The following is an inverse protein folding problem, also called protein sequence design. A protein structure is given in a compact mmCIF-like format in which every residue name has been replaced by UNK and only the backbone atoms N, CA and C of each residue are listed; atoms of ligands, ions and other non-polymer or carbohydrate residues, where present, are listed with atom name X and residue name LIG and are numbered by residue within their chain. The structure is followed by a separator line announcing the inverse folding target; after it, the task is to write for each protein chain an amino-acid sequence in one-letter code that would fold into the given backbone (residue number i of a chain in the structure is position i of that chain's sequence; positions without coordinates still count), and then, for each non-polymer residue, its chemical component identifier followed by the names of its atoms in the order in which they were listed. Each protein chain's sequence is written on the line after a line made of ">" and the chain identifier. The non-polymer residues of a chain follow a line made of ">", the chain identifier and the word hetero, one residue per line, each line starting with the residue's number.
data_IF_389601340544
#
_entry.id   IF_389601340544
#
_cell.length_a   1.000
_cell.length_b   1.000
_cell.length_c   1.000
_cell.angle_alpha   90.00
_cell.angle_beta   90.00
_cell.angle_gamma   90.00
#
_symmetry.space_group_name_H-M   'P 1'
#
loop_
_entity.id
_entity.type
_entity.pdbx_description
1 polymer ?
#
# COMPACT_ATOMS: atom_id res chain seq x y z
N UNK A 1 -3.89 -29.80 22.28
CA UNK A 1 -2.84 -29.53 22.02
C UNK A 1 -3.20 -28.43 21.18
N UNK A 2 -2.71 -27.49 21.33
CA UNK A 2 -2.76 -25.96 20.22
C UNK A 2 -1.84 -26.03 20.39
N UNK A 3 -1.47 -26.19 18.79
CA UNK A 3 -0.24 -25.73 18.19
C UNK A 3 -0.43 -24.07 18.11
N UNK A 4 0.70 -23.96 18.48
CA UNK A 4 0.78 -22.35 18.34
C UNK A 4 1.91 -21.88 17.12
N UNK A 5 0.63 -22.02 15.72
CA UNK A 5 1.49 -21.64 14.23
C UNK A 5 1.65 -19.93 14.68
N UNK A 6 2.86 -19.36 15.05
CA UNK A 6 3.29 -18.20 14.51
C UNK A 6 2.95 -18.13 12.96
N UNK A 7 2.12 -17.05 12.85
CA UNK A 7 1.87 -16.60 11.04
C UNK A 7 3.01 -16.43 10.41
N UNK A 8 3.12 -17.49 9.08
CA UNK A 8 3.95 -17.21 8.64
C UNK A 8 4.10 -15.86 8.12
N UNK A 9 5.57 -15.51 7.69
CA UNK A 9 5.29 -13.97 6.87
C UNK A 9 5.26 -13.80 5.83
N UNK A 10 3.91 -12.73 6.12
CA UNK A 10 3.54 -12.11 4.20
C UNK A 10 4.51 -11.71 3.37
N UNK A 11 4.58 -12.72 2.03
CA UNK A 11 4.96 -12.68 0.49
C UNK A 11 4.78 -11.87 0.11
N UNK A 12 5.41 -10.80 0.16
CA UNK A 12 5.56 -9.24 -0.49
C UNK A 12 6.03 -9.30 -1.41
N UNK A 13 5.57 -9.28 -3.08
CA UNK A 13 5.94 -9.11 -4.35
C UNK A 13 6.02 -7.88 -5.15
N UNK A 14 7.22 -7.16 -5.45
CA UNK A 14 6.96 -5.95 -5.98
C UNK A 14 7.30 -6.28 -7.46
N UNK A 15 6.75 -5.85 -8.69
CA UNK A 15 6.69 -6.43 -9.68
C UNK A 15 6.42 -5.10 -10.45
N UNK A 16 7.04 -4.66 -11.59
CA UNK A 16 6.59 -4.00 -12.72
C UNK A 16 7.13 -3.71 -13.96
N UNK A 17 6.62 -3.02 -15.05
CA UNK A 17 7.10 -3.60 -16.23
C UNK A 17 8.69 -2.63 -16.76
N UNK A 18 8.35 -1.54 -15.80
CA UNK A 18 9.49 -0.40 -15.80
C UNK A 18 10.60 -0.52 -15.28
N UNK A 19 11.62 -1.37 -16.15
CA UNK A 19 13.31 -1.61 -15.48
C UNK A 19 13.38 -0.99 -14.27
N UNK A 20 13.79 0.78 -14.53
CA UNK A 20 13.99 1.57 -13.79
C UNK A 20 13.08 2.13 -11.92
N UNK A 21 11.65 1.75 -12.37
CA UNK A 21 11.62 1.35 -10.79
C UNK A 21 11.81 -0.42 -10.23
N UNK A 22 11.78 -1.35 -11.21
CA UNK A 22 12.59 -2.35 -10.76
C UNK A 22 14.17 -2.13 -9.41
N UNK A 23 14.91 -1.51 -10.78
CA UNK A 23 16.40 -1.41 -10.34
C UNK A 23 16.47 -0.49 -8.51
N UNK A 24 15.24 0.51 -8.47
CA UNK A 24 14.86 1.20 -7.37
C UNK A 24 14.56 0.20 -6.37
N UNK A 25 13.86 -0.45 -6.50
CA UNK A 25 13.47 -1.08 -5.62
C UNK A 25 14.54 -1.91 -5.19
N UNK A 26 15.29 -2.64 -6.08
CA UNK A 26 16.50 -3.67 -5.74
C UNK A 26 17.48 -2.65 -4.77
N UNK A 27 17.80 -1.39 -4.93
CA UNK A 27 18.38 -0.46 -4.27
C UNK A 27 18.01 -0.27 -2.81
N UNK A 28 16.59 0.20 -2.95
CA UNK A 28 15.30 0.50 -1.73
C UNK A 28 15.36 -0.40 -0.27
N UNK A 29 14.72 -1.79 -0.93
CA UNK A 29 14.69 -2.92 0.31
C UNK A 29 15.98 -3.97 -0.08
N UNK A 30 17.25 -3.79 -0.79
CA UNK A 30 18.72 -4.12 -0.54
C UNK A 30 18.54 -5.33 0.74
N UNK A 31 18.24 -4.77 1.83
CA UNK A 31 18.63 -4.97 3.52
C UNK A 31 16.57 -5.87 3.66
N UNK A 32 16.40 -5.68 3.23
CA UNK A 32 14.77 -6.13 3.65
C UNK A 32 14.68 -7.71 3.08
N UNK A 33 14.45 -8.46 4.42
CA UNK A 33 14.50 -10.22 3.94
C UNK A 33 12.53 -10.35 3.48
N UNK A 34 12.59 -11.06 2.34
CA UNK A 34 10.99 -11.91 2.07
C UNK A 34 10.40 -10.75 0.90
N UNK A 35 11.19 -9.75 0.69
CA UNK A 35 10.66 -8.64 -0.60
C UNK A 35 11.01 -9.38 -1.94
N UNK A 36 10.36 -10.16 -2.62
CA UNK A 36 10.39 -10.26 -3.98
C UNK A 36 9.97 -9.48 -5.04
N UNK A 37 11.40 -9.19 -5.52
CA UNK A 37 11.41 -8.07 -6.80
C UNK A 37 11.61 -8.81 -7.82
N UNK A 38 10.31 -8.52 -9.10
CA UNK A 38 10.66 -9.17 -10.56
C UNK A 38 10.18 -7.72 -11.73
N UNK A 39 11.06 -7.60 -12.72
CA UNK A 39 10.64 -7.43 -14.47
C UNK A 39 9.72 -8.00 -14.74
N UNK A 40 8.12 -8.05 -14.70
CA UNK A 40 6.98 -8.52 -14.60
C UNK A 40 5.75 -7.35 -15.00
N UNK A 41 5.10 -8.47 -14.90
CA UNK A 41 3.25 -7.31 -15.42
C UNK A 41 3.12 -8.11 -14.22
N UNK A 42 2.18 -7.13 -13.34
CA UNK A 42 1.13 -7.23 -11.71
C UNK A 42 -0.18 -8.34 -12.68
N UNK A 43 -0.54 -8.52 -13.78
CA UNK A 43 -0.94 -9.67 -13.91
C UNK A 43 -1.00 -10.89 -13.80
N UNK A 44 0.39 -11.29 -14.30
CA UNK A 44 1.41 -12.43 -13.94
C UNK A 44 1.90 -13.20 -12.74
N UNK A 45 1.52 -12.12 -11.85
CA UNK A 45 2.06 -12.07 -10.31
C UNK A 45 0.97 -13.56 -9.37
N UNK A 46 0.90 -14.42 -9.29
CA UNK A 46 0.20 -15.72 -8.70
C UNK A 46 0.19 -15.04 -7.04
N UNK A 47 -0.73 -14.82 -6.38
CA UNK A 47 -0.65 -14.05 -5.11
C UNK A 47 -2.03 -14.10 -4.72
N UNK A 48 -2.53 -13.80 -3.23
CA UNK A 48 -3.83 -13.70 -2.74
C UNK A 48 -4.14 -12.54 -3.32
N UNK A 49 -3.32 -11.79 -3.36
CA UNK A 49 -4.02 -9.81 -3.23
C UNK A 49 -3.30 -8.97 -4.09
N UNK A 50 -3.73 -8.59 -5.04
CA UNK A 50 -3.10 -7.40 -5.91
C UNK A 50 -3.60 -6.39 -4.98
N UNK A 51 -2.35 -5.01 -4.83
CA UNK A 51 -2.52 -3.33 -4.82
C UNK A 51 -2.77 -2.90 -6.24
N UNK A 52 -3.76 -2.72 -6.34
CA UNK A 52 -4.21 -0.90 -7.18
C UNK A 52 -4.05 -0.06 -7.01
N UNK A 53 -3.23 1.05 -7.59
CA UNK A 53 -2.83 2.54 -7.27
C UNK A 53 -4.08 3.37 -7.48
N UNK A 54 -5.15 3.47 -7.45
CA UNK A 54 -6.43 3.72 -7.87
C UNK A 54 -6.40 5.40 -7.25
N UNK A 55 -7.35 6.39 -7.93
CA UNK A 55 -7.98 7.26 -7.11
C UNK A 55 -9.17 7.24 -5.94
N UNK A 56 -9.45 8.32 -5.63
CA UNK A 56 -9.87 8.33 -4.52
C UNK A 56 -11.35 7.78 -4.64
N UNK A 57 -11.58 7.97 -6.11
CA UNK A 57 -13.44 7.39 -6.06
C UNK A 57 -13.19 5.90 -6.99
N UNK A 58 -12.45 5.65 -7.37
CA UNK A 58 -12.24 3.86 -6.84
C UNK A 58 -12.07 3.77 -8.79
N UNK A 59 -12.00 4.94 -9.95
CA UNK A 59 -11.84 4.34 -11.24
C UNK A 59 -10.85 3.85 -11.91
N UNK A 60 -11.28 3.13 -12.19
CA UNK A 60 -10.26 1.94 -12.91
C UNK A 60 -10.02 2.00 -14.30
N UNK A 61 -9.66 3.35 -15.11
CA UNK A 61 -9.51 4.02 -16.26
C UNK A 61 -7.89 4.36 -16.79
N UNK A 62 -7.20 4.21 -16.07
CA UNK A 62 -5.98 4.49 -16.73
C UNK A 62 -4.91 3.29 -16.15
N UNK A 63 -3.64 3.70 -16.83
CA UNK A 63 -2.53 3.09 -16.47
C UNK A 63 -2.65 1.60 -16.20
N UNK A 64 -2.30 0.59 -14.60
CA UNK A 64 -2.40 -0.15 -14.30
C UNK A 64 -3.46 -0.47 -13.50
N UNK A 65 -4.94 0.51 -13.58
CA UNK A 65 -6.06 -0.15 -13.17
C UNK A 65 -6.71 -0.52 -14.47
N UNK A 66 -6.85 0.15 -15.37
CA UNK A 66 -7.21 -0.36 -16.72
C UNK A 66 -7.01 -1.63 -17.31
N UNK A 67 -5.68 -2.00 -16.90
CA UNK A 67 -5.66 -3.35 -17.13
C UNK A 67 -5.53 -4.40 -15.90
N UNK A 68 -5.86 -4.20 -15.12
CA UNK A 68 -6.53 -4.76 -13.60
C UNK A 68 -7.82 -5.25 -14.07
N UNK A 69 -8.77 -4.07 -14.89
CA UNK A 69 -10.68 -4.34 -14.51
C UNK A 69 -10.56 -4.87 -16.08
N UNK A 70 -9.65 -4.56 -17.39
CA UNK A 70 -9.66 -5.63 -18.45
C UNK A 70 -9.32 -7.32 -17.98
N UNK A 71 -8.77 -7.86 -17.37
CA UNK A 71 -8.24 -8.65 -16.36
C UNK A 71 -9.33 -9.72 -15.97
N UNK A 72 -9.59 -8.72 -14.69
CA UNK A 72 -10.70 -9.12 -13.63
C UNK A 72 -12.10 -9.21 -13.58
N UNK A 73 -12.24 -8.44 -15.48
CA UNK A 73 -13.51 -7.83 -15.51
C UNK A 73 -14.06 -6.54 -15.11
N UNK A 74 -15.39 -6.12 -15.80
CA UNK A 74 -15.58 -4.55 -15.67
C UNK A 74 -16.33 -4.62 -14.01
N UNK A 75 -16.61 -5.77 -13.92
CA UNK A 75 -17.33 -5.91 -11.99
C UNK A 75 -16.42 -5.53 -10.92
N UNK A 76 -15.26 -5.55 -11.04
CA UNK A 76 -14.05 -5.26 -10.35
C UNK A 76 -14.11 -3.85 -10.01
N UNK A 77 -14.71 -2.96 -10.69
CA UNK A 77 -14.57 -1.57 -10.41
C UNK A 77 -16.11 -1.38 -9.81
N UNK A 78 -16.90 -1.99 -9.98
CA UNK A 78 -17.79 -1.70 -9.00
C UNK A 78 -18.09 -2.28 -7.78
N UNK A 79 -17.27 -3.14 -7.55
CA UNK A 79 -16.65 -3.48 -6.61
C UNK A 79 -16.21 -2.85 -5.26
N UNK A 80 -14.72 -2.17 -6.11
CA UNK A 80 -14.21 -1.04 -5.48
C UNK A 80 -15.11 0.24 -5.20
N UNK A 81 -16.08 1.10 -5.68
CA UNK A 81 -16.60 1.73 -5.49
C UNK A 81 -17.44 1.36 -4.79
N UNK A 82 -18.42 0.50 -4.80
CA UNK A 82 -19.27 -0.12 -3.61
C UNK A 82 -18.69 -0.06 -2.36
N UNK A 83 -17.15 -0.34 -2.20
CA UNK A 83 -16.80 -0.56 -0.92
C UNK A 83 -16.38 0.57 -0.50
N UNK A 84 -15.83 1.76 -1.33
CA UNK A 84 -15.08 2.92 -1.00
C UNK A 84 -17.00 3.81 -0.13
N UNK A 85 -18.11 3.61 -1.54
CA UNK A 85 -19.29 4.27 -0.63
C UNK A 85 -19.85 3.78 0.53
N UNK A 86 -19.34 2.56 1.04
CA UNK A 86 -19.91 1.97 2.18
C UNK A 86 -19.14 2.38 3.62
N UNK A 87 -17.83 2.61 3.10
CA UNK A 87 -16.61 2.84 3.90
C UNK A 87 -16.45 4.35 4.70
N UNK A 88 -16.10 4.79 3.50
CA UNK A 88 -15.94 5.97 3.15
C UNK A 88 -16.55 7.31 2.09
N UNK A 89 -17.61 7.09 2.63
CA UNK A 89 -18.74 8.11 2.26
C UNK A 89 -18.43 8.33 0.34
N UNK A 90 -18.33 7.53 -0.55
CA UNK A 90 -18.06 8.18 -1.95
C UNK A 90 -16.73 8.38 -2.24
N UNK A 91 -15.80 8.74 -0.81
CA UNK A 91 -14.49 8.88 -1.25
C UNK A 91 -13.27 8.37 -0.47
N UNK A 92 -12.48 7.62 -1.03
CA UNK A 92 -11.77 7.45 -0.37
C UNK A 92 -10.24 7.88 -0.32
N UNK A 93 -9.73 8.23 0.88
CA UNK A 93 -8.87 9.09 1.00
C UNK A 93 -7.45 8.52 1.18
N UNK A 94 -6.71 9.18 0.88
CA UNK A 94 -5.12 8.69 0.69
C UNK A 94 -4.28 8.34 1.68
N UNK A 95 -4.13 7.20 2.04
CA UNK A 95 -3.35 6.53 3.25
C UNK A 95 -4.84 6.21 4.12
N UNK A 96 -6.22 5.75 2.99
CA UNK A 96 -6.74 4.38 3.41
C UNK A 96 -6.76 3.50 2.19
N UNK A 97 -6.96 2.31 2.69
CA UNK A 97 -7.30 1.24 1.36
C UNK A 97 -8.43 0.49 2.28
N UNK A 98 -8.99 -0.13 0.62
CA UNK A 98 -10.31 -1.04 0.76
C UNK A 98 -10.14 -2.36 0.28
N UNK A 99 -10.26 -3.32 0.80
CA UNK A 99 -10.22 -4.74 0.35
C UNK A 99 -11.12 -5.70 -0.02
N UNK A 100 -11.20 -5.82 -1.53
CA UNK A 100 -12.40 -6.17 -1.76
C UNK A 100 -12.29 -7.69 -2.53
N UNK A 101 -13.03 -8.84 -2.43
CA UNK A 101 -13.36 -9.94 -3.53
C UNK A 101 -12.78 -9.46 -5.00
N UNK A 102 -11.79 -10.04 -5.32
CA UNK A 102 -11.58 -9.91 -6.74
C UNK A 102 -12.39 -10.47 -8.49
N UNK A 103 -13.25 -11.50 -7.39
CA UNK A 103 -14.44 -12.84 -8.42
C UNK A 103 -13.20 -13.59 -9.09
N UNK A 104 -12.34 -13.63 -9.22
CA UNK A 104 -11.47 -14.68 -9.51
C UNK A 104 -10.37 -15.22 -8.22
N UNK A 105 -10.07 -16.69 -8.52
CA UNK A 105 -9.24 -17.48 -7.34
C UNK A 105 -7.96 -16.62 -7.08
N UNK A 106 -7.10 -16.31 -8.22
CA UNK A 106 -5.97 -15.74 -8.14
C UNK A 106 -5.36 -13.96 -8.75
N UNK A 107 -5.55 -13.32 -8.35
CA UNK A 107 -5.57 -13.14 -6.89
C UNK A 107 -6.94 -13.16 -6.56
N UNK A 108 -7.25 -13.62 -5.44
CA UNK A 108 -8.73 -13.57 -4.52
C UNK A 108 -9.05 -12.29 -4.00
N UNK A 109 -8.59 -11.42 -4.14
CA UNK A 109 -8.38 -9.89 -3.60
C UNK A 109 -7.96 -8.99 -4.23
N UNK A 110 -8.75 -8.03 -4.77
CA UNK A 110 -7.94 -6.36 -4.95
C UNK A 110 -7.82 -5.41 -3.77
N UNK A 111 -6.63 -5.14 -3.37
CA UNK A 111 -6.65 -3.79 -2.54
C UNK A 111 -6.35 -2.50 -3.32
N UNK A 112 -7.42 -1.60 -3.31
CA UNK A 112 -7.26 -0.08 -4.00
C UNK A 112 -6.51 0.67 -2.80
N UNK A 113 -5.59 1.41 -3.04
CA UNK A 113 -5.20 1.87 -2.26
C UNK A 113 -4.42 3.45 -3.07
N UNK A 114 -5.52 4.35 -2.63
CA UNK A 114 -5.60 5.56 -3.91
C UNK A 114 -3.70 6.05 -3.37
N UNK A 115 -3.32 6.44 -4.34
CA UNK A 115 -2.51 7.58 -4.54
C UNK A 115 -2.61 8.87 -5.05
N UNK A 116 -4.25 9.43 -5.26
CA UNK A 116 -4.12 10.73 -6.12
C UNK A 116 -5.59 10.57 -5.45
N UNK A 117 -6.37 11.94 -5.06
CA UNK A 117 -7.36 12.42 -5.29
C UNK A 117 -8.12 12.28 -6.41
N UNK A 118 -7.58 12.75 -7.79
CA UNK A 118 -7.94 12.79 -9.37
C UNK A 118 -7.46 11.86 -10.37
N UNK A 119 -7.85 11.59 -11.24
CA UNK A 119 -7.05 10.75 -12.26
C UNK A 119 -6.03 12.24 -12.64
N UNK A 120 -5.14 11.20 -13.22
CA UNK A 120 -3.61 12.13 -13.84
C UNK A 120 -3.40 13.30 -12.63
N UNK A 121 -3.31 13.43 -11.32
CA UNK A 121 -3.07 14.23 -10.67
C UNK A 121 -1.94 13.91 -10.47
N UNK A 122 -0.66 14.86 -10.45
CA UNK A 122 0.71 14.80 -10.27
C UNK A 122 0.95 14.83 -8.35
N UNK A 123 1.63 14.32 -8.11
CA UNK A 123 1.86 13.81 -6.69
C UNK A 123 3.57 13.40 -6.66
N UNK A 124 4.07 14.21 -7.51
CA UNK A 124 5.86 13.51 -7.31
C UNK A 124 5.95 14.62 -6.13
N UNK A 125 5.73 15.42 -5.14
CA UNK A 125 6.15 16.34 -4.42
C UNK A 125 4.97 16.02 -3.22
N UNK A 126 4.80 14.91 -2.72
CA UNK A 126 3.60 14.20 -1.96
C UNK A 126 4.04 13.57 -1.06
N UNK A 127 3.84 12.61 -0.05
CA UNK A 127 4.35 12.00 0.38
C UNK A 127 2.96 10.33 -0.02
N UNK A 128 2.08 11.33 -0.47
CA UNK A 128 0.83 9.60 -1.05
C UNK A 128 1.67 8.41 -1.03
N UNK A 129 2.13 8.24 -2.11
CA UNK A 129 2.94 6.84 -2.24
C UNK A 129 3.30 5.94 -0.82
N UNK A 130 3.93 6.74 -0.12
CA UNK A 130 4.07 6.17 1.64
C UNK A 130 2.94 5.88 2.27
N UNK A 131 1.86 6.91 2.16
CA UNK A 131 0.62 6.62 2.92
C UNK A 131 -0.19 5.81 1.74
N UNK A 132 -0.43 5.45 1.00
CA UNK A 132 -0.84 4.36 -0.05
C UNK A 132 -0.23 3.09 0.28
N UNK A 133 1.16 2.72 0.22
CA UNK A 133 1.89 1.32 0.34
C UNK A 133 1.73 1.26 2.01
N UNK A 134 1.31 2.43 2.65
CA UNK A 134 1.09 1.87 4.59
C UNK A 134 -0.60 1.29 4.30
N UNK A 135 -0.93 1.99 3.64
CA UNK A 135 -2.46 1.63 3.81
C UNK A 135 -3.06 0.32 3.67
N UNK A 136 -1.81 0.15 2.01
CA UNK A 136 -2.39 -1.08 1.25
C UNK A 136 -2.08 -2.40 2.45
N UNK A 137 -0.87 -2.49 3.40
CA UNK A 137 -0.60 -3.47 4.42
C UNK A 137 -1.63 -3.31 5.27
N UNK A 138 -2.30 -2.40 5.34
CA UNK A 138 -2.81 -2.04 6.62
C UNK A 138 -4.20 -2.65 6.25
N UNK A 139 -4.60 -2.71 5.18
CA UNK A 139 -5.73 -3.33 4.51
C UNK A 139 -5.57 -5.02 4.37
N UNK A 140 -4.39 -5.66 4.14
CA UNK A 140 -4.26 -7.02 4.24
C UNK A 140 -4.23 -7.47 5.66
N UNK A 141 -3.33 -6.64 6.44
CA UNK A 141 -3.59 -6.98 8.09
C UNK A 141 -5.45 -7.47 8.62
N UNK A 142 -6.31 -5.82 8.09
CA UNK A 142 -7.32 -5.54 8.64
C UNK A 142 -7.89 -7.15 8.28
N UNK A 143 -7.94 -7.64 6.19
CA UNK A 143 -8.43 -8.44 6.03
C UNK A 143 -7.92 -9.86 6.55
N UNK A 144 -7.02 -10.26 7.39
CA UNK A 144 -6.34 -11.44 7.75
C UNK A 144 -6.85 -11.24 9.15
N UNK A 145 -7.45 -10.02 10.02
CA UNK A 145 -8.22 -10.12 11.20
C UNK A 145 -9.53 -10.75 11.10
N UNK A 146 -9.96 -10.45 9.84
CA UNK A 146 -11.80 -10.65 9.88
C UNK A 146 -11.67 -12.43 9.34
N UNK A 147 -10.81 -13.01 8.28
CA UNK A 147 -10.44 -14.06 8.08
C UNK A 147 -9.30 -14.44 8.16
N UNK A 148 -8.16 -15.28 8.93
CA UNK A 148 -7.12 -15.77 9.52
C UNK A 148 -6.28 -16.20 8.26
N UNK A 149 -5.57 -15.92 7.56
CA UNK A 149 -4.78 -16.60 6.67
C UNK A 149 -5.60 -16.03 5.55
N UNK A 150 -6.40 -15.67 4.77
CA UNK A 150 -6.74 -15.30 3.91
C UNK A 150 -6.04 -14.49 2.46
N UNK A 151 -4.79 -13.69 3.33
CA UNK A 151 -3.75 -12.78 2.37
C UNK A 151 -2.56 -13.03 2.99
N UNK A 152 -1.88 -14.11 2.13
CA UNK A 152 -0.63 -14.69 2.80
C UNK A 152 0.02 -14.48 1.80
N UNK A 153 0.09 -13.48 0.34
CA UNK A 153 0.44 -12.55 -0.52
C UNK A 153 0.05 -12.00 -1.06
N UNK A 154 1.02 -10.63 -1.22
CA UNK A 154 0.47 -9.61 -1.84
C UNK A 154 1.31 -9.22 -2.78
N UNK A 155 0.72 -8.66 -4.47
CA UNK A 155 1.65 -7.86 -5.01
C UNK A 155 1.70 -6.40 -5.43
N UNK A 156 2.36 -5.75 -5.51
CA UNK A 156 2.56 -4.47 -5.65
C UNK A 156 3.31 -3.35 -7.11
N UNK A 157 2.29 -2.39 -7.77
CA UNK A 157 3.35 -2.00 -9.03
C UNK A 157 4.13 -0.73 -8.25
N UNK A 158 4.85 -0.33 -8.93
CA UNK A 158 5.21 1.03 -8.89
C UNK A 158 4.34 2.48 -8.20
N UNK A 159 3.54 2.30 -6.77
CA UNK A 159 2.54 3.21 -6.93
C UNK A 159 2.95 4.65 -6.86
N UNK A 160 2.40 5.50 -8.24
CA UNK A 160 2.00 6.53 -8.60
C UNK A 160 3.29 6.81 -9.22
N UNK A 161 4.31 6.23 -10.15
CA UNK A 161 5.72 5.68 -10.54
C UNK A 161 4.88 6.25 -11.69
N UNK A 162 3.96 6.05 -12.46
CA UNK A 162 3.40 6.27 -14.17
C UNK A 162 2.60 7.59 -13.99
N UNK A 163 1.17 7.68 -13.32
CA UNK A 163 0.48 8.70 -13.91
C UNK A 163 0.89 9.89 -12.88
N UNK A 164 1.14 9.36 -11.59
CA UNK A 164 1.73 10.21 -10.46
C UNK A 164 2.65 10.81 -10.65
N UNK A 165 3.45 10.43 -11.99
CA UNK A 165 4.78 11.24 -11.88
C UNK A 165 6.00 11.19 -10.79
N UNK A 166 5.98 10.30 -10.02
CA UNK A 166 6.60 9.91 -9.27
C UNK A 166 8.11 9.62 -9.75
N UNK A 167 9.43 10.30 -9.32
CA UNK A 167 10.36 10.19 -10.24
C UNK A 167 10.58 8.43 -9.30
N UNK A 168 11.14 7.25 -10.34
CA UNK A 168 11.42 5.93 -9.43
C UNK A 168 12.30 6.02 -8.19
N UNK A 169 13.25 6.54 -8.32
CA UNK A 169 14.07 6.30 -7.09
C UNK A 169 12.69 7.02 -5.89
N UNK A 170 12.60 8.02 -5.97
CA UNK A 170 11.55 8.10 -5.51
C UNK A 170 10.15 7.23 -4.61
N UNK A 171 9.85 6.93 -5.46
CA UNK A 171 8.53 6.23 -5.31
C UNK A 171 9.17 4.85 -4.75
N UNK A 172 10.06 4.53 -5.11
CA UNK A 172 11.10 3.08 -4.24
C UNK A 172 11.84 3.43 -2.96
N UNK A 173 11.86 4.80 -2.69
CA UNK A 173 12.06 5.12 -0.96
C UNK A 173 10.85 5.45 -0.54
N UNK A 174 9.33 6.33 -1.34
CA UNK A 174 8.30 6.40 -0.28
C UNK A 174 7.86 4.79 0.04
N UNK A 175 8.11 3.79 -0.85
CA UNK A 175 7.26 2.34 -0.52
C UNK A 175 7.90 1.69 0.58
N UNK A 176 9.40 1.95 0.41
CA UNK A 176 10.05 1.67 1.53
C UNK A 176 10.02 1.72 2.89
N UNK A 177 9.56 3.32 2.58
CA UNK A 177 9.21 3.91 3.82
C UNK A 177 7.67 3.76 4.65
N UNK A 178 6.93 3.62 3.60
CA UNK A 178 5.49 2.63 4.07
C UNK A 178 5.89 1.13 4.17
N UNK A 179 6.22 0.49 3.71
CA UNK A 179 6.31 -0.67 4.09
C UNK A 179 6.89 -0.75 5.50
N UNK A 180 7.92 -0.33 5.96
CA UNK A 180 8.58 0.10 7.31
C UNK A 180 7.65 0.52 8.22
N UNK A 181 6.97 1.60 8.07
CA UNK A 181 6.33 2.45 8.80
C UNK A 181 5.15 1.12 9.10
N UNK A 182 4.52 0.43 8.49
CA UNK A 182 3.65 -0.80 8.56
C UNK A 182 4.02 -1.57 9.51
N UNK A 183 5.64 -2.31 9.23
CA UNK A 183 5.87 -3.67 9.51
C UNK A 183 6.70 -2.83 10.84
N UNK A 184 7.06 -2.20 11.04
CA UNK A 184 7.97 -1.92 12.72
C UNK A 184 6.50 -0.97 13.64
N UNK A 185 5.52 -1.22 13.23
CA UNK A 185 4.38 -0.69 14.22
C UNK A 185 3.19 -1.00 13.80
N UNK A 186 2.08 -0.89 14.91
CA UNK A 186 0.76 -1.35 14.76
C UNK A 186 -0.19 0.16 14.98
N UNK A 187 -1.01 0.69 13.63
CA UNK A 187 -1.68 1.57 13.76
C UNK A 187 -3.05 0.57 14.03
N UNK A 188 -3.95 1.62 15.48
CA UNK A 188 -5.26 1.11 15.32
C UNK A 188 -6.20 1.41 13.73
N UNK A 189 -6.25 2.12 13.40
CA UNK A 189 -6.83 2.50 12.12
C UNK A 189 -6.00 3.43 11.28
N UNK A 190 -6.81 4.00 10.03
CA UNK A 190 -6.02 4.27 8.84
C UNK A 190 -5.53 5.77 9.27
N UNK A 191 -6.94 6.67 10.20
CA UNK A 191 -6.60 8.29 10.80
C UNK A 191 -5.06 8.18 11.45
N UNK A 192 -5.03 7.11 12.62
CA UNK A 192 -3.98 6.85 13.16
C UNK A 192 -2.38 7.12 12.50
N UNK A 193 -2.50 6.00 11.21
CA UNK A 193 -1.48 5.91 9.82
C UNK A 193 -0.91 7.72 9.75
N UNK A 194 -2.68 7.72 9.28
CA UNK A 194 -2.02 9.10 8.66
C UNK A 194 -1.51 10.34 9.57
N UNK A 195 -2.52 10.23 10.75
CA UNK A 195 -1.48 11.80 11.52
C UNK A 195 0.14 11.48 11.92
N UNK A 196 0.02 9.85 12.02
CA UNK A 196 1.71 9.69 12.19
C UNK A 196 2.43 9.89 11.35
N UNK A 197 2.06 10.10 10.13
CA UNK A 197 2.90 10.60 9.01
C UNK A 197 2.77 11.53 8.73
N UNK A 198 1.81 12.00 8.42
CA UNK A 198 1.90 14.15 8.83
C UNK A 198 2.44 14.80 9.68
N UNK A 199 2.39 13.83 10.90
CA UNK A 199 3.33 14.35 12.00
C UNK A 199 4.95 14.90 11.85
N UNK A 200 5.07 13.61 10.90
CA UNK A 200 6.69 13.88 10.34
C UNK A 200 7.27 14.45 9.32
N UNK A 201 6.00 15.15 8.54
CA UNK A 201 6.66 15.74 7.44
C UNK A 201 7.36 16.83 7.37
N UNK A 202 7.70 17.65 8.73
CA UNK A 202 8.53 18.80 8.69
C UNK A 202 9.88 18.03 8.56
N UNK A 203 10.31 17.00 9.45
CA UNK A 203 11.13 16.20 9.67
C UNK A 203 11.66 15.74 8.20
N UNK A 204 10.95 15.51 7.22
CA UNK A 204 11.23 15.01 5.62
C UNK A 204 11.78 15.80 5.34
N UNK A 205 10.80 17.58 5.65
CA UNK A 205 11.46 18.37 4.71
C UNK A 205 13.01 18.72 4.85
N UNK A 206 13.44 18.73 6.15
CA UNK A 206 14.59 19.20 6.77
C UNK A 206 15.64 17.96 6.65
N UNK A 207 15.51 16.78 5.91
CA UNK A 207 16.26 16.18 5.32
C UNK A 207 17.40 15.87 4.20
N UNK A 208 18.41 15.56 4.71
CA UNK A 208 19.26 15.88 3.18
C UNK A 208 18.51 14.66 2.09
N UNK A 209 18.46 15.41 0.84
CA UNK A 209 18.19 14.66 -0.01
C UNK A 209 18.60 12.97 -0.62
N UNK A 210 19.79 12.63 -0.37
CA UNK A 210 20.51 11.84 -0.17
C UNK A 210 20.35 10.75 1.05
N UNK A 211 19.31 11.10 1.70
CA UNK A 211 19.44 10.20 3.28
C UNK A 211 18.10 9.59 3.21
N UNK A 212 17.74 7.83 3.24
CA UNK A 212 16.85 7.28 3.40
C UNK A 212 15.88 8.10 4.42
N UNK A 213 14.92 8.57 4.60
CA UNK A 213 14.12 9.13 5.66
C UNK A 213 13.08 7.31 6.22
N UNK A 214 13.41 7.66 7.20
CA UNK A 214 12.71 6.56 8.05
C UNK A 214 11.31 7.34 8.77
N UNK A 215 10.35 7.02 8.73
CA UNK A 215 9.24 7.53 9.43
C UNK A 215 8.74 6.51 10.28
N UNK A 216 9.35 7.94 11.90
CA UNK A 216 9.36 6.79 12.83
C UNK A 216 7.76 7.42 13.56
N UNK A 217 6.74 6.42 14.27
CA UNK A 217 5.95 7.33 14.93
C UNK A 217 6.56 8.39 16.45
N UNK A 218 5.77 8.86 17.16
CA UNK A 218 6.08 9.88 18.48
C UNK A 218 6.10 8.20 19.13
N UNK A 219 6.89 8.56 20.22
CA UNK A 219 6.78 7.58 21.05
C UNK A 219 5.77 7.52 22.16
N UNK A 220 4.91 6.22 22.48
CA UNK A 220 3.27 6.63 23.13
C UNK A 220 3.85 6.66 24.17
N UNK A 221 3.37 7.94 24.67
CA UNK A 221 3.74 8.39 26.00
C UNK A 221 2.67 7.76 26.89
N UNK A 222 3.76 6.31 27.62
CA UNK A 222 3.54 5.82 28.40
C UNK A 222 2.08 6.41 29.31
N UNK A 223 0.91 5.84 29.64
CA UNK A 223 -0.21 6.24 30.11
C UNK A 223 0.15 5.82 32.03
N UNK A 224 0.45 7.19 32.14
CA UNK A 224 0.18 7.49 33.60
C UNK A 224 -0.74 6.54 34.48
N UNK A 225 -0.38 5.61 34.89
CA UNK A 225 -1.75 5.17 35.81
C UNK A 225 -2.01 6.15 36.78
N UNK A 226 -2.99 6.53 36.50
CA UNK A 226 -4.08 7.08 38.10
C UNK A 226 -4.37 5.93 38.52
N UNK A 227 -3.15 6.26 39.98
CA UNK A 227 -3.41 5.47 41.11
C UNK A 227 -4.59 6.31 41.58
N UNK A 228 -5.41 5.98 42.12
CA UNK A 228 -6.83 6.48 43.08
C UNK A 228 -7.12 6.05 43.87
#
# INVERSE_FOLDING_TARGET
>A
MTTDRTPSPLKVVLTDLNATVVESWRAAFADVPGIEIRHASLLTAKVDAWVSPTNSRGRMDGGTDAAIKRHLGAGIQLRVQKAIREQHAGSLPVGSAVCVPSGAVNPAFLIAAPTMRTSSQNVSETLNVALACAAAFQAVHRQNRLRPGSVRSVALVGLGAATGKVPPRVCANLMWSGYTLFNDHHFEDDDDLRATVLAQLDDLEKAPPTQRVRITPPARGGSAARRA
#
